data_IF_266475762879
#
_entry.id   IF_266475762879
#
_cell.length_a   1.000
_cell.length_b   1.000
_cell.length_c   1.000
_cell.angle_alpha   90.00
_cell.angle_beta   90.00
_cell.angle_gamma   90.00
#
_symmetry.space_group_name_H-M   'P 1'
#
loop_
_entity.id
_entity.type
_entity.pdbx_description
1 polymer ?
#
# COMPACT_ATOMS: atom_id res chain seq x y z
N UNK A 1 14.41 -9.12 37.06
CA UNK A 1 15.33 -9.05 35.33
C UNK A 1 13.56 -8.77 34.83
N UNK A 2 13.14 -7.96 34.29
CA UNK A 2 12.31 -7.73 33.27
C UNK A 2 12.65 -7.67 31.74
N UNK A 3 13.06 -8.64 30.82
CA UNK A 3 13.60 -9.22 29.72
C UNK A 3 12.46 -8.38 28.50
N UNK A 4 13.47 -7.11 28.14
CA UNK A 4 12.79 -6.59 27.36
C UNK A 4 12.59 -7.04 25.79
N UNK A 5 11.43 -7.41 25.35
CA UNK A 5 11.12 -7.77 24.60
C UNK A 5 11.48 -6.53 23.43
N UNK A 6 12.22 -7.02 21.81
CA UNK A 6 12.86 -5.99 21.09
C UNK A 6 11.91 -6.19 20.10
N UNK A 7 11.30 -4.55 19.33
CA UNK A 7 11.14 -4.33 18.40
C UNK A 7 10.81 -5.48 16.81
N UNK A 8 11.68 -6.40 17.09
CA UNK A 8 12.38 -7.13 15.89
C UNK A 8 11.10 -7.96 16.11
N UNK A 9 10.88 -9.03 17.53
CA UNK A 9 9.80 -9.87 17.98
C UNK A 9 8.53 -9.13 17.91
N UNK A 10 8.26 -8.35 17.51
CA UNK A 10 6.41 -7.69 17.14
C UNK A 10 6.50 -8.21 15.61
N UNK A 11 7.08 -7.76 14.93
CA UNK A 11 7.21 -8.06 13.21
C UNK A 11 7.57 -9.41 12.60
N UNK A 12 8.65 -10.18 13.32
CA UNK A 12 8.44 -11.63 13.26
C UNK A 12 7.25 -12.34 13.40
N UNK A 13 6.41 -12.24 13.92
CA UNK A 13 5.22 -12.77 14.27
C UNK A 13 4.52 -13.64 13.53
N UNK A 14 3.77 -14.65 13.29
CA UNK A 14 2.99 -15.33 11.99
C UNK A 14 1.75 -14.25 11.64
N UNK A 15 1.57 -14.56 10.41
CA UNK A 15 0.99 -13.26 9.24
C UNK A 15 -0.36 -13.57 9.64
N UNK A 16 -1.30 -13.84 10.56
CA UNK A 16 -2.59 -14.31 10.75
C UNK A 16 -3.02 -12.78 11.24
N UNK A 17 -2.55 -12.27 11.88
CA UNK A 17 -3.15 -10.60 12.84
C UNK A 17 -2.55 -9.93 12.10
N UNK A 18 -3.36 -8.61 12.42
CA UNK A 18 -2.86 -7.38 11.85
C UNK A 18 -2.20 -6.77 12.77
N UNK A 19 -1.34 -5.58 12.55
CA UNK A 19 -0.26 -5.10 13.20
C UNK A 19 -0.90 -4.17 14.61
N UNK A 20 -2.68 -3.92 13.99
CA UNK A 20 -3.44 -3.17 15.22
C UNK A 20 -3.96 -4.46 16.19
N UNK A 21 -4.21 -5.72 15.89
CA UNK A 21 -4.34 -6.47 16.35
C UNK A 21 -3.51 -7.08 17.10
N UNK A 22 -2.26 -7.21 17.14
CA UNK A 22 -0.71 -6.78 17.48
C UNK A 22 -0.38 -6.40 19.29
N UNK A 23 -0.76 -4.79 18.39
CA UNK A 23 -0.55 -4.03 19.53
C UNK A 23 -1.78 -3.87 20.58
N UNK A 24 -3.59 -4.27 20.38
CA UNK A 24 -4.01 -4.30 21.10
C UNK A 24 -4.16 -6.18 22.69
N UNK A 25 -3.55 -6.91 21.77
CA UNK A 25 -2.92 -8.17 22.42
C UNK A 25 -1.89 -7.78 23.65
N UNK A 26 -1.20 -6.91 23.14
CA UNK A 26 0.08 -6.10 23.53
C UNK A 26 0.80 -4.81 23.97
N UNK A 27 -0.53 -4.33 24.89
CA UNK A 27 -0.67 -2.76 25.41
C UNK A 27 1.08 -2.30 25.40
N UNK A 28 1.81 -3.01 25.96
CA UNK A 28 3.13 -2.95 26.45
C UNK A 28 4.02 -2.15 25.36
N UNK A 29 3.56 -2.65 24.15
CA UNK A 29 4.40 -1.87 23.28
C UNK A 29 3.99 -1.08 22.27
N UNK A 30 2.90 -0.61 22.73
CA UNK A 30 1.85 0.57 22.53
C UNK A 30 3.22 2.15 21.82
N UNK A 31 3.61 2.22 22.97
CA UNK A 31 5.15 3.27 23.32
C UNK A 31 5.96 3.04 22.07
N UNK A 32 6.78 2.16 22.51
CA UNK A 32 8.01 1.27 21.42
C UNK A 32 7.56 1.28 20.06
N UNK A 33 6.42 1.14 19.64
CA UNK A 33 5.68 0.87 17.97
C UNK A 33 5.03 2.28 17.63
N UNK A 34 4.62 3.35 18.23
CA UNK A 34 4.53 4.51 18.09
C UNK A 34 5.82 5.47 17.81
N UNK A 35 6.90 5.50 18.59
CA UNK A 35 8.13 5.80 18.79
C UNK A 35 8.62 5.22 17.57
N UNK A 36 8.85 4.04 16.51
CA UNK A 36 8.97 3.02 15.69
C UNK A 36 8.57 3.65 14.54
N UNK A 37 7.19 3.57 14.65
CA UNK A 37 6.42 3.97 13.25
C UNK A 37 6.21 5.91 12.89
N UNK A 38 6.50 6.09 14.60
CA UNK A 38 6.22 7.73 14.00
C UNK A 38 7.36 8.27 13.39
N UNK A 39 6.98 9.52 12.05
CA UNK A 39 8.27 10.10 11.30
C UNK A 39 8.75 11.15 11.84
N UNK A 40 10.00 10.67 12.02
CA UNK A 40 11.07 11.78 12.66
C UNK A 40 10.92 13.16 12.07
N UNK A 41 10.45 13.87 13.30
CA UNK A 41 10.68 15.23 13.09
C UNK A 41 11.86 15.20 12.53
N UNK A 42 12.08 15.89 11.19
CA UNK A 42 12.97 17.05 10.79
C UNK A 42 12.80 18.43 11.35
N UNK A 43 13.90 18.54 12.40
CA UNK A 43 14.59 19.52 12.77
C UNK A 43 15.36 20.01 11.34
N UNK A 44 15.33 21.38 11.07
CA UNK A 44 15.89 21.98 9.78
C UNK A 44 17.16 21.72 10.57
N UNK A 45 18.53 21.29 10.04
CA UNK A 45 19.55 21.19 10.32
C UNK A 45 19.87 22.33 9.21
N UNK A 46 20.74 23.56 9.82
CA UNK A 46 21.53 24.26 8.84
C UNK A 46 22.77 23.31 8.19
N UNK A 47 23.07 23.12 7.27
CA UNK A 47 24.20 22.64 6.84
C UNK A 47 24.63 21.37 6.47
N UNK A 48 24.46 20.35 5.67
CA UNK A 48 25.05 18.97 5.73
C UNK A 48 26.74 18.19 6.02
N UNK A 49 27.28 17.89 6.86
CA UNK A 49 28.11 17.60 6.93
C UNK A 49 28.64 16.01 6.67
N UNK A 50 28.64 15.42 5.78
CA UNK A 50 29.17 14.33 5.30
C UNK A 50 29.78 13.59 6.24
N UNK A 51 29.57 12.17 6.68
CA UNK A 51 30.11 11.32 6.95
C UNK A 51 29.31 10.21 6.32
N UNK A 52 30.32 9.54 5.98
CA UNK A 52 30.46 7.88 5.35
C UNK A 52 30.74 7.02 6.41
N UNK A 53 29.38 6.25 6.70
CA UNK A 53 29.50 4.73 7.26
C UNK A 53 29.26 3.84 6.14
N UNK A 54 30.19 2.62 5.75
CA UNK A 54 29.30 1.40 5.01
C UNK A 54 29.21 0.51 5.89
N UNK A 55 28.01 -0.07 5.52
CA UNK A 55 27.66 -1.20 5.98
C UNK A 55 26.42 -1.97 4.84
N UNK A 56 26.80 -3.10 4.20
CA UNK A 56 26.16 -4.17 3.64
C UNK A 56 25.19 -4.55 3.85
N UNK A 57 23.97 -4.10 3.30
CA UNK A 57 23.03 -5.03 3.17
C UNK A 57 22.13 -4.54 2.05
N UNK A 58 21.81 -5.19 1.10
CA UNK A 58 21.14 -4.97 0.19
C UNK A 58 20.32 -3.76 -0.89
N UNK A 59 21.20 -3.20 -1.45
CA UNK A 59 20.83 -1.87 -3.07
C UNK A 59 19.83 -2.36 -3.27
N UNK A 60 18.48 -1.89 -2.87
CA UNK A 60 17.70 -1.20 -3.01
C UNK A 60 17.97 -0.33 -4.44
N UNK A 61 18.11 -0.15 -5.60
CA UNK A 61 18.62 0.97 -6.48
C UNK A 61 17.61 2.00 -6.50
N UNK A 62 18.58 3.10 -5.52
CA UNK A 62 17.66 4.55 -5.61
C UNK A 62 19.02 4.55 -6.41
N UNK A 63 19.16 4.45 -7.47
CA UNK A 63 20.04 4.79 -8.51
C UNK A 63 19.03 5.88 -9.01
N UNK A 64 19.48 6.85 -9.42
CA UNK A 64 18.98 8.31 -10.26
C UNK A 64 17.68 8.73 -9.71
N UNK A 65 17.70 9.95 -9.29
CA UNK A 65 16.51 10.49 -9.49
C UNK A 65 16.42 11.29 -10.73
N UNK A 66 16.41 9.99 -12.07
CA UNK A 66 15.91 10.33 -13.47
C UNK A 66 14.43 10.43 -13.06
N UNK A 67 13.51 11.43 -13.66
CA UNK A 67 11.74 11.54 -13.56
C UNK A 67 11.11 9.67 -13.77
N UNK A 68 11.49 9.58 -12.76
CA UNK A 68 10.76 8.36 -12.83
C UNK A 68 9.10 8.30 -12.78
N UNK A 69 8.54 8.41 -14.25
CA UNK A 69 7.55 8.36 -14.86
C UNK A 69 6.68 7.34 -14.05
N UNK A 70 5.80 7.59 -13.31
CA UNK A 70 4.91 6.97 -12.54
C UNK A 70 4.19 5.71 -13.45
N UNK A 71 4.20 4.75 -13.49
CA UNK A 71 3.63 3.34 -14.53
C UNK A 71 2.76 3.34 -13.71
N UNK A 72 1.43 2.51 -14.43
CA UNK A 72 1.09 1.82 -13.79
C UNK A 72 0.90 0.83 -14.18
N UNK A 73 0.63 -0.32 -12.59
CA UNK A 73 0.48 -1.96 -12.68
C UNK A 73 -0.51 -2.28 -13.50
N UNK A 74 0.10 -3.34 -14.46
CA UNK A 74 -1.00 -3.91 -15.13
C UNK A 74 -0.57 -5.69 -14.85
N UNK A 75 -1.39 -6.35 -14.87
CA UNK A 75 -1.54 -7.87 -14.94
C UNK A 75 -2.15 -8.09 -15.82
N UNK A 76 -2.16 -9.76 -16.65
CA UNK A 76 -2.69 -10.50 -17.95
C UNK A 76 -4.43 -11.12 -16.85
N UNK A 77 -5.10 -11.09 -17.03
CA UNK A 77 -6.35 -11.98 -16.55
C UNK A 77 -7.19 -12.08 -17.60
N UNK A 78 -8.01 -13.18 -17.32
CA UNK A 78 -9.04 -14.32 -17.99
C UNK A 78 -10.31 -14.15 -17.67
N UNK A 79 -11.01 -13.86 -17.92
CA UNK A 79 -12.59 -14.08 -18.06
C UNK A 79 -13.58 -14.67 -19.09
N UNK A 80 -13.81 -16.08 -18.84
CA UNK A 80 -14.77 -16.17 -19.59
C UNK A 80 -13.45 -17.07 -21.04
N UNK A 81 -12.34 -17.08 -20.67
CA UNK A 81 -11.26 -17.83 -21.48
C UNK A 81 -10.74 -16.09 -22.35
N UNK A 82 -11.34 -15.14 -22.21
CA UNK A 82 -10.94 -13.89 -22.67
C UNK A 82 -9.63 -13.24 -22.22
N UNK A 83 -8.51 -13.18 -22.96
CA UNK A 83 -7.42 -12.22 -22.16
C UNK A 83 -8.14 -10.74 -21.80
N UNK A 84 -7.83 -10.26 -20.85
CA UNK A 84 -8.23 -8.58 -20.45
C UNK A 84 -6.57 -8.26 -20.01
N UNK A 85 -6.74 -6.76 -19.99
CA UNK A 85 -5.38 -5.82 -18.90
C UNK A 85 -6.29 -5.75 -17.95
N UNK A 86 -5.89 -5.99 -16.91
CA UNK A 86 -5.95 -5.53 -15.25
C UNK A 86 -5.15 -4.42 -14.75
N UNK A 87 -5.73 -3.27 -14.34
CA UNK A 87 -5.15 -2.35 -13.73
C UNK A 87 -5.17 -2.46 -12.19
N UNK A 88 -3.98 -2.83 -11.96
CA UNK A 88 -3.53 -3.22 -10.28
C UNK A 88 -3.85 -2.24 -9.51
N UNK A 89 -4.94 -1.38 -8.29
CA UNK A 89 -4.80 -0.31 -7.93
C UNK A 89 -5.06 -0.39 -6.45
N UNK A 90 -4.60 -0.47 -5.68
CA UNK A 90 -4.08 -0.78 -3.63
C UNK A 90 -5.11 0.43 -3.44
N UNK A 91 -4.68 1.63 -4.11
CA UNK A 91 -6.01 3.10 -3.63
C UNK A 91 -7.14 3.01 -4.30
N UNK A 92 -7.72 2.28 -4.84
CA UNK A 92 -8.99 1.87 -5.11
C UNK A 92 -9.96 1.21 -3.92
N UNK A 93 -11.24 1.80 -3.34
CA UNK A 93 -12.29 1.41 -2.71
C UNK A 93 -12.45 -0.17 -3.16
N UNK A 94 -12.60 -0.42 -4.61
CA UNK A 94 -13.40 -1.49 -5.06
C UNK A 94 -12.92 -1.67 -6.83
N UNK A 95 -13.38 -2.86 -7.65
CA UNK A 95 -13.09 -3.01 -8.75
C UNK A 95 -13.85 -2.47 -9.51
N UNK A 96 -13.52 -1.81 -10.78
CA UNK A 96 -14.62 -1.22 -11.77
C UNK A 96 -13.99 -1.36 -13.33
N UNK A 97 -14.92 -1.88 -13.51
CA UNK A 97 -15.41 -2.66 -14.63
C UNK A 97 -16.46 -1.70 -16.09
N UNK A 98 -15.84 -1.99 -17.30
CA UNK A 98 -16.03 -1.42 -18.27
C UNK A 98 -17.62 -1.60 -18.61
N UNK A 99 -18.22 -0.83 -18.87
CA UNK A 99 -20.18 -1.78 -19.50
C UNK A 99 -19.64 -2.10 -20.83
N UNK A 100 -18.65 -1.67 -21.60
CA UNK A 100 -18.36 -2.13 -22.65
C UNK A 100 -17.94 -4.01 -22.55
N UNK A 101 -17.10 -4.03 -22.02
CA UNK A 101 -16.40 -5.39 -21.66
C UNK A 101 -17.55 -6.00 -20.63
N UNK A 102 -18.55 -5.82 -20.42
CA UNK A 102 -19.30 -6.52 -19.88
C UNK A 102 -20.07 -7.08 -20.81
N UNK A 103 -20.32 -6.13 -21.73
CA UNK A 103 -21.43 -6.27 -23.09
C UNK A 103 -20.39 -7.52 -23.69
N UNK A 104 -19.38 -7.32 -24.10
CA UNK A 104 -18.54 -7.96 -24.87
C UNK A 104 -18.24 -9.29 -23.66
N UNK A 105 -18.42 -9.47 -22.84
CA UNK A 105 -18.83 -11.04 -22.64
C UNK A 105 -20.04 -11.61 -21.94
N UNK A 106 -20.65 -10.99 -22.52
CA UNK A 106 -22.57 -11.36 -21.98
C UNK A 106 -22.71 -11.38 -20.98
N UNK A 107 -22.49 -10.28 -19.83
CA UNK A 107 -22.50 -10.48 -18.53
C UNK A 107 -23.29 -9.46 -18.05
N UNK A 108 -24.71 -9.64 -17.35
CA UNK A 108 -26.04 -8.35 -17.14
C UNK A 108 -25.28 -8.08 -15.92
N UNK A 109 -26.13 -6.71 -15.62
CA UNK A 109 -25.47 -6.31 -14.20
C UNK A 109 -26.69 -6.33 -13.38
N UNK A 110 -27.21 -7.75 -12.53
CA UNK A 110 -27.88 -7.95 -11.94
C UNK A 110 -28.80 -6.88 -10.52
N UNK A 111 -27.56 -6.05 -10.08
CA UNK A 111 -27.61 -4.75 -9.07
C UNK A 111 -27.25 -3.53 -9.77
N UNK A 112 -28.09 -2.65 -9.48
CA UNK A 112 -27.53 -1.19 -9.47
C UNK A 112 -26.56 -0.88 -8.96
N UNK A 113 -25.33 -0.38 -8.97
CA UNK A 113 -24.33 0.08 -7.81
C UNK A 113 -24.80 1.29 -6.85
N UNK A 114 -24.65 1.12 -5.45
CA UNK A 114 -24.62 1.92 -4.53
C UNK A 114 -24.00 2.78 -4.19
N UNK A 115 -22.91 2.73 -5.05
CA UNK A 115 -21.52 3.13 -4.67
C UNK A 115 -21.13 4.75 -5.06
N UNK A 116 -20.79 5.69 -4.28
CA UNK A 116 -20.50 7.01 -4.76
C UNK A 116 -18.75 7.01 -5.34
N UNK A 117 -18.90 7.07 -6.77
CA UNK A 117 -17.29 7.27 -7.07
C UNK A 117 -17.21 8.56 -7.31
N UNK A 118 -16.49 9.11 -6.68
CA UNK A 118 -15.08 10.33 -6.93
C UNK A 118 -14.44 10.52 -8.01
N UNK A 119 -14.37 11.55 -8.95
CA UNK A 119 -13.45 11.48 -9.81
C UNK A 119 -12.44 11.95 -9.92
N UNK A 120 -10.70 11.94 -10.01
CA UNK A 120 -9.55 12.83 -10.15
C UNK A 120 -10.02 14.59 -9.38
N UNK A 121 -11.10 14.72 -10.37
CA UNK A 121 -11.65 16.24 -10.00
C UNK A 121 -12.69 16.17 -9.26
N UNK A 122 -12.82 15.98 -8.01
CA UNK A 122 -13.36 15.61 -6.68
C UNK A 122 -15.12 15.34 -6.92
N UNK A 123 -15.88 15.31 -8.81
CA UNK A 123 -17.48 15.27 -9.24
C UNK A 123 -17.62 13.98 -8.60
N UNK A 124 -18.39 13.84 -7.71
CA UNK A 124 -19.41 12.45 -7.46
C UNK A 124 -20.29 12.28 -8.75
N UNK A 125 -20.55 11.03 -8.60
CA UNK A 125 -20.90 9.94 -10.00
C UNK A 125 -21.43 9.13 -9.19
N UNK A 126 -22.95 8.56 -9.87
CA UNK A 126 -23.32 7.06 -9.52
C UNK A 126 -23.33 6.20 -10.78
N UNK A 127 -22.21 5.41 -10.88
CA UNK A 127 -22.06 4.87 -11.82
C UNK A 127 -23.05 3.67 -12.46
#
# INVERSE_FOLDING_TARGET
MINLYTSQQFFDQPSSITNGQLIAMNPKFRQAILKAIRKPIAKKLKDPIIVKEKNEDVELNYASRSEKKAMALYCDAYIKNVKILLIIDSSSTGCIISLKLLKDLDMEITEASKTIMVNVNSEKRRP
#
